data_IF_243295822389
#
_entry.id   IF_243295822389
#
_cell.length_a   1.000
_cell.length_b   1.000
_cell.length_c   1.000
_cell.angle_alpha   90.00
_cell.angle_beta   90.00
_cell.angle_gamma   90.00
#
_symmetry.space_group_name_H-M   'P 1'
#
loop_
_entity.id
_entity.type
_entity.pdbx_description
1 polymer ?
#
# COMPACT_ATOMS: atom_id res chain seq x y z
N UNK A 1 -43.86 4.73 66.01
CA UNK A 1 -44.20 6.85 65.55
C UNK A 1 -43.01 7.15 64.84
N UNK A 2 -43.13 7.30 63.30
CA UNK A 2 -42.52 8.13 62.45
C UNK A 2 -40.93 7.62 62.76
N UNK A 3 -40.02 7.91 61.77
CA UNK A 3 -40.44 8.31 60.90
C UNK A 3 -38.49 8.10 59.91
N UNK A 4 -39.16 7.73 58.53
CA UNK A 4 -37.56 7.67 57.72
C UNK A 4 -37.06 8.39 57.60
N UNK A 5 -35.43 8.85 57.72
CA UNK A 5 -34.38 9.56 57.02
C UNK A 5 -34.07 8.45 56.20
N UNK A 6 -34.59 9.02 54.75
CA UNK A 6 -34.12 9.00 53.66
C UNK A 6 -32.81 9.84 53.40
N UNK A 7 -31.30 9.51 53.14
CA UNK A 7 -30.76 10.13 52.85
C UNK A 7 -29.73 9.35 51.91
N UNK A 8 -30.08 9.96 50.62
CA UNK A 8 -29.40 9.24 49.69
C UNK A 8 -28.12 10.41 49.41
N UNK A 9 -27.32 9.31 49.05
CA UNK A 9 -25.39 10.15 48.70
C UNK A 9 -25.74 9.65 47.54
N UNK A 10 -25.73 9.83 46.49
CA UNK A 10 -24.41 8.83 45.25
C UNK A 10 -23.28 9.58 45.20
N UNK A 11 -22.54 8.13 45.33
CA UNK A 11 -21.01 8.54 45.69
C UNK A 11 -20.80 9.01 44.46
N UNK A 12 -20.86 10.18 43.63
CA UNK A 12 -20.31 10.47 42.56
C UNK A 12 -18.99 9.83 41.98
N UNK A 13 -19.03 8.79 40.81
CA UNK A 13 -18.04 8.15 39.69
C UNK A 13 -17.91 8.90 39.22
N UNK A 14 -16.96 9.47 39.64
CA UNK A 14 -16.42 10.78 37.78
C UNK A 14 -15.17 9.34 37.55
N UNK A 15 -15.77 8.92 36.60
CA UNK A 15 -14.68 8.20 35.41
C UNK A 15 -14.62 9.39 34.94
N UNK A 16 -13.06 9.93 35.12
CA UNK A 16 -12.18 10.97 33.99
C UNK A 16 -11.93 9.71 33.31
N UNK A 17 -12.56 8.98 32.31
CA UNK A 17 -12.02 8.92 31.06
C UNK A 17 -11.99 9.47 30.09
N UNK A 18 -10.38 9.83 30.49
CA UNK A 18 -9.44 10.56 29.61
C UNK A 18 -9.90 10.04 28.07
N UNK A 19 -10.62 9.73 27.40
CA UNK A 19 -10.76 9.19 25.87
C UNK A 19 -10.15 10.13 24.85
N UNK A 20 -8.78 10.25 25.07
CA UNK A 20 -7.64 10.46 23.78
C UNK A 20 -9.09 10.46 22.42
N UNK A 21 -9.68 11.12 22.21
CA UNK A 21 -10.57 10.81 20.83
C UNK A 21 -9.47 10.98 19.61
N UNK A 22 -8.91 9.84 19.04
CA UNK A 22 -8.38 10.09 17.97
C UNK A 22 -9.27 11.09 16.91
N UNK A 23 -8.12 12.02 16.14
CA UNK A 23 -8.80 12.76 14.63
C UNK A 23 -8.91 12.56 13.62
N UNK A 24 -10.18 12.60 13.06
CA UNK A 24 -10.43 12.36 11.95
C UNK A 24 -9.05 11.88 11.05
N UNK A 25 -8.05 13.13 11.24
CA UNK A 25 -6.78 12.88 10.23
C UNK A 25 -6.14 11.93 10.27
N UNK A 26 -5.76 11.43 11.59
CA UNK A 26 -4.98 10.21 12.52
C UNK A 26 -5.91 8.52 11.96
N UNK A 27 -6.75 8.47 11.77
CA UNK A 27 -7.94 7.91 11.54
C UNK A 27 -7.48 7.60 10.04
N UNK A 28 -8.07 8.65 8.87
CA UNK A 28 -7.81 8.83 7.59
C UNK A 28 -5.82 8.18 7.18
N UNK A 29 -5.26 8.51 7.95
CA UNK A 29 -3.60 8.19 7.78
C UNK A 29 -3.82 6.78 8.21
N UNK A 30 -4.22 6.22 9.10
CA UNK A 30 -3.89 4.69 9.08
C UNK A 30 -4.74 4.11 7.89
N UNK A 31 -5.73 4.46 7.74
CA UNK A 31 -6.93 3.90 6.87
C UNK A 31 -6.03 3.86 5.99
N UNK A 32 -5.19 4.90 5.55
CA UNK A 32 -4.58 5.09 3.87
C UNK A 32 -3.34 4.13 3.67
N UNK A 33 -2.48 4.23 5.00
CA UNK A 33 -1.56 3.25 4.87
C UNK A 33 -1.67 1.87 4.90
N UNK A 34 -2.90 1.37 5.19
CA UNK A 34 -3.13 0.10 5.17
C UNK A 34 -4.01 -0.37 4.07
N UNK A 35 -4.56 0.44 3.30
CA UNK A 35 -4.90 0.43 1.96
C UNK A 35 -3.56 0.72 0.24
N UNK A 36 -2.50 1.11 1.01
CA UNK A 36 -1.28 1.13 0.28
C UNK A 36 -0.28 -0.32 0.35
N UNK A 37 -0.22 -0.71 1.80
CA UNK A 37 0.25 -2.19 2.42
C UNK A 37 -0.75 -3.32 1.32
N UNK A 38 -1.28 -2.73 1.40
CA UNK A 38 -2.17 -3.74 0.45
C UNK A 38 -2.22 -3.89 -0.69
N UNK A 39 -2.46 -3.00 -1.51
CA UNK A 39 -2.21 -2.97 -2.66
C UNK A 39 -0.56 -2.88 -2.85
N UNK A 40 0.20 -3.10 -2.21
CA UNK A 40 1.53 -3.14 -2.18
C UNK A 40 1.86 -5.03 -2.06
N UNK A 41 1.65 -5.90 -1.27
CA UNK A 41 1.46 -7.07 -0.88
C UNK A 41 0.68 -7.88 -1.86
N UNK A 42 -0.34 -7.44 -1.97
CA UNK A 42 -1.24 -8.31 -3.23
C UNK A 42 -0.43 -8.85 -4.42
N UNK A 43 0.53 -7.79 -4.91
CA UNK A 43 0.96 -8.20 -5.89
C UNK A 43 3.10 -8.71 -5.70
N UNK A 44 3.27 -8.76 -4.32
CA UNK A 44 4.48 -8.79 -3.78
C UNK A 44 4.44 -10.07 -4.17
N UNK A 45 3.70 -11.39 -4.18
CA UNK A 45 3.84 -12.56 -3.78
C UNK A 45 3.99 -13.41 -5.53
N UNK A 46 4.27 -12.28 -6.37
CA UNK A 46 3.97 -12.46 -8.00
C UNK A 46 5.39 -12.08 -8.69
N UNK A 47 6.47 -11.75 -8.03
CA UNK A 47 7.57 -10.95 -8.50
C UNK A 47 8.69 -12.13 -8.69
N UNK A 48 8.21 -13.50 -8.05
CA UNK A 48 8.91 -14.64 -8.45
C UNK A 48 8.11 -15.61 -10.25
N UNK A 49 7.04 -14.62 -10.57
CA UNK A 49 6.45 -15.32 -11.81
C UNK A 49 6.63 -13.99 -12.82
N UNK A 50 7.14 -12.61 -12.28
CA UNK A 50 7.66 -11.55 -13.37
C UNK A 50 9.24 -12.31 -13.59
N UNK A 51 9.96 -12.01 -12.57
CA UNK A 51 10.99 -13.03 -13.07
C UNK A 51 11.40 -14.02 -14.11
N UNK A 52 10.18 -14.99 -14.00
CA UNK A 52 10.23 -16.12 -14.53
C UNK A 52 10.20 -16.06 -15.98
N UNK A 53 8.78 -15.22 -16.33
CA UNK A 53 8.11 -14.79 -17.21
C UNK A 53 9.10 -13.99 -17.81
N UNK A 54 10.03 -12.89 -17.71
CA UNK A 54 10.91 -12.24 -18.18
C UNK A 54 12.63 -13.05 -18.74
N UNK A 55 12.32 -14.15 -17.79
CA UNK A 55 13.46 -15.26 -18.73
C UNK A 55 12.75 -15.89 -20.04
N UNK A 56 11.65 -16.34 -19.70
CA UNK A 56 10.40 -17.10 -20.94
C UNK A 56 10.78 -16.44 -21.99
N UNK A 57 10.47 -15.13 -21.83
CA UNK A 57 10.58 -13.63 -23.13
C UNK A 57 11.84 -13.71 -23.56
N UNK A 58 13.07 -13.54 -23.08
CA UNK A 58 14.60 -13.58 -23.44
C UNK A 58 14.56 -14.65 -24.30
N UNK A 59 14.45 -15.97 -24.10
CA UNK A 59 14.49 -17.03 -24.65
C UNK A 59 13.68 -16.94 -25.81
N UNK A 60 13.06 -15.93 -26.25
CA UNK A 60 12.14 -16.59 -27.34
C UNK A 60 12.47 -15.60 -27.96
N UNK A 61 13.14 -14.26 -28.08
CA UNK A 61 13.55 -12.68 -28.74
C UNK A 61 14.12 -13.16 -30.08
N UNK A 62 13.47 -12.66 -31.24
CA UNK A 62 14.37 -12.39 -32.18
C UNK A 62 14.01 -11.47 -33.14
N UNK A 63 14.36 -11.47 -34.73
CA UNK A 63 14.68 -10.20 -35.11
C UNK A 63 12.98 -9.95 -36.14
N UNK A 64 11.87 -11.06 -35.74
CA UNK A 64 10.69 -11.44 -36.77
C UNK A 64 9.86 -10.11 -35.61
N UNK A 65 8.84 -10.10 -36.11
CA UNK A 65 7.13 -9.21 -35.75
C UNK A 65 7.48 -9.79 -34.42
N UNK A 66 6.73 -11.42 -34.13
CA UNK A 66 6.52 -11.89 -32.91
C UNK A 66 7.90 -11.30 -32.20
N UNK A 67 9.54 -12.03 -32.11
CA UNK A 67 10.55 -11.46 -31.38
C UNK A 67 10.15 -10.04 -30.70
N UNK A 68 10.04 -9.31 -31.81
CA UNK A 68 9.30 -7.56 -31.20
C UNK A 68 8.52 -7.74 -30.10
N UNK A 69 7.71 -8.41 -30.30
CA UNK A 69 6.75 -8.45 -29.49
C UNK A 69 7.33 -9.28 -27.52
N UNK A 70 7.31 -9.96 -28.01
CA UNK A 70 8.35 -10.49 -27.27
C UNK A 70 9.36 -9.30 -25.98
N UNK A 71 10.29 -9.01 -27.09
CA UNK A 71 11.01 -7.64 -26.39
C UNK A 71 10.60 -6.78 -25.61
N UNK A 72 9.26 -6.11 -26.70
CA UNK A 72 8.28 -5.34 -25.77
C UNK A 72 7.89 -5.49 -24.44
N UNK A 73 7.24 -7.00 -24.76
CA UNK A 73 6.28 -7.44 -23.36
C UNK A 73 7.64 -7.75 -22.19
N UNK A 74 8.64 -8.48 -22.38
CA UNK A 74 9.83 -8.32 -21.34
C UNK A 74 10.19 -7.05 -20.71
N UNK A 75 10.07 -6.31 -21.84
CA UNK A 75 10.60 -4.46 -21.02
C UNK A 75 9.73 -4.20 -20.05
N UNK A 76 8.43 -4.34 -20.77
CA UNK A 76 7.27 -4.41 -19.69
C UNK A 76 7.39 -5.16 -18.51
N UNK A 77 7.34 -6.26 -18.19
CA UNK A 77 7.62 -6.68 -16.93
C UNK A 77 9.19 -6.63 -16.35
N UNK A 78 10.01 -6.16 -17.01
CA UNK A 78 11.45 -5.25 -16.24
C UNK A 78 10.83 -4.10 -15.61
N UNK A 79 9.75 -2.91 -16.38
CA UNK A 79 9.22 -2.05 -15.78
C UNK A 79 8.55 -2.19 -14.65
N UNK A 80 7.85 -2.96 -14.38
CA UNK A 80 6.96 -3.19 -13.63
C UNK A 80 7.75 -3.91 -12.25
N UNK A 81 8.79 -4.55 -12.43
CA UNK A 81 9.62 -5.44 -11.78
C UNK A 81 10.66 -3.94 -10.75
N UNK A 82 11.37 -3.23 -11.45
CA UNK A 82 11.86 -2.27 -11.19
C UNK A 82 10.71 -1.06 -10.28
N UNK A 83 9.82 -0.97 -11.05
CA UNK A 83 9.01 0.36 -10.04
C UNK A 83 8.39 -0.27 -8.57
N UNK A 84 8.21 -1.62 -8.46
CA UNK A 84 7.83 -2.39 -7.45
C UNK A 84 8.96 -2.12 -6.38
N UNK A 85 10.38 -1.80 -6.67
CA UNK A 85 11.49 -2.22 -6.22
C UNK A 85 11.78 -0.44 -5.74
N UNK A 86 12.02 0.17 -6.74
CA UNK A 86 12.23 1.95 -6.70
C UNK A 86 11.23 2.40 -6.02
N UNK A 87 9.88 2.29 -5.78
CA UNK A 87 8.71 2.79 -5.39
C UNK A 87 8.59 2.00 -3.51
N UNK A 88 9.33 1.05 -3.61
CA UNK A 88 9.29 0.58 -2.31
C UNK A 88 10.63 0.99 -1.47
N UNK A 89 11.49 1.10 -1.96
CA UNK A 89 12.71 1.97 -1.46
C UNK A 89 12.25 3.58 -0.90
N UNK A 90 12.28 4.31 -2.38
CA UNK A 90 11.35 5.58 -2.10
C UNK A 90 10.34 5.63 -0.47
N UNK A 91 8.97 4.69 -0.68
CA UNK A 91 8.17 4.79 -0.28
C UNK A 91 8.64 4.56 1.86
N UNK A 92 9.84 3.73 2.21
CA UNK A 92 10.36 3.28 3.53
C UNK A 92 10.86 4.49 3.62
N UNK A 93 11.22 4.96 2.75
CA UNK A 93 12.02 6.65 3.62
C UNK A 93 11.36 7.53 4.02
N UNK A 94 10.13 7.46 3.17
CA UNK A 94 9.35 9.03 3.24
C UNK A 94 8.54 8.13 4.88
N UNK A 95 8.71 7.06 4.85
CA UNK A 95 7.36 6.42 5.91
C UNK A 95 8.19 5.30 6.79
N UNK A 96 9.06 5.08 7.50
CA UNK A 96 10.14 4.42 8.06
C UNK A 96 9.01 3.75 9.11
N UNK A 97 9.07 2.31 9.21
CA UNK A 97 8.27 1.48 10.05
C UNK A 97 8.29 1.72 11.86
N UNK A 98 9.97 2.22 11.91
CA UNK A 98 9.96 2.72 13.61
C UNK A 98 10.31 4.13 13.32
N UNK A 99 9.64 5.05 13.03
CA UNK A 99 9.81 6.65 13.09
C UNK A 99 8.55 6.97 13.99
N UNK A 100 8.67 8.25 13.97
CA UNK A 100 7.77 8.90 15.08
C UNK A 100 6.46 8.63 14.67
N UNK A 101 5.81 8.41 16.05
CA UNK A 101 4.59 8.07 16.47
C UNK A 101 3.75 9.37 15.42
N UNK A 102 2.41 9.09 15.01
CA UNK A 102 1.55 9.70 14.43
C UNK A 102 0.88 10.80 15.75
N UNK A 103 1.37 10.25 17.40
CA UNK A 103 1.07 11.59 17.81
C UNK A 103 1.69 12.88 18.73
N UNK A 104 3.09 12.15 17.83
CA UNK A 104 4.10 13.64 17.76
C UNK A 104 3.88 14.53 16.63
N UNK A 105 3.30 14.59 15.87
CA UNK A 105 2.86 15.10 15.13
C UNK A 105 2.26 16.29 15.55
N UNK A 106 2.37 17.87 15.13
CA UNK A 106 1.13 18.33 15.12
C UNK A 106 -0.09 18.47 13.89
N UNK A 107 -1.04 18.90 14.28
CA UNK A 107 -2.28 18.79 13.17
C UNK A 107 -1.74 19.43 11.51
N UNK A 108 -0.74 20.52 11.62
CA UNK A 108 -0.46 20.61 10.47
C UNK A 108 0.62 20.12 9.91
N UNK A 109 1.70 19.10 10.60
CA UNK A 109 2.39 18.39 9.95
C UNK A 109 1.55 16.57 9.81
N UNK A 110 0.54 16.46 10.45
CA UNK A 110 -0.21 14.95 10.20
C UNK A 110 -0.91 15.74 9.00
N UNK A 111 -1.39 16.61 8.31
CA UNK A 111 -2.08 16.84 7.58
C UNK A 111 -1.20 16.84 6.04
N UNK A 112 0.04 17.56 6.21
CA UNK A 112 0.96 17.64 4.96
C UNK A 112 1.59 15.59 4.95
N UNK A 113 1.62 14.83 5.91
CA UNK A 113 1.96 13.47 5.89
C UNK A 113 1.43 12.85 5.23
N UNK A 114 -0.56 13.54 5.61
CA UNK A 114 -1.33 12.53 4.69
C UNK A 114 -1.43 12.91 3.61
N UNK A 115 -1.43 14.25 2.97
CA UNK A 115 -1.29 14.79 1.86
C UNK A 115 -0.19 14.32 0.71
N UNK A 116 1.36 13.61 1.29
CA UNK A 116 2.28 12.67 0.62
C UNK A 116 1.17 11.26 0.74
N UNK A 117 1.29 10.55 1.57
CA UNK A 117 0.45 9.07 1.56
C UNK A 117 -0.63 9.22 0.63
N UNK A 118 -1.18 9.74 0.26
CA UNK A 118 -2.49 10.14 -0.93
C UNK A 118 -1.97 9.74 -1.93
N UNK A 119 -0.28 10.69 -2.53
CA UNK A 119 0.23 10.11 -3.28
C UNK A 119 0.64 8.86 -3.89
N UNK A 120 1.26 8.40 -2.84
CA UNK A 120 1.76 7.20 -2.82
C UNK A 120 1.27 6.34 -2.93
N UNK A 121 -0.39 6.62 -2.41
CA UNK A 121 -1.38 5.31 -2.21
C UNK A 121 -1.95 5.77 -3.47
N UNK A 122 -1.75 6.63 -5.17
CA UNK A 122 -1.75 6.63 -6.79
C UNK A 122 -0.72 5.59 -6.94
N UNK A 123 0.44 5.98 -6.24
CA UNK A 123 1.87 5.21 -6.85
C UNK A 123 1.36 3.75 -6.71
N UNK A 124 1.50 3.43 -5.73
CA UNK A 124 1.32 1.90 -5.53
C UNK A 124 0.09 1.34 -6.37
N UNK A 125 -0.88 1.93 -6.32
CA UNK A 125 -1.91 1.29 -7.24
C UNK A 125 -1.52 1.41 -8.79
N UNK A 126 -0.64 2.04 -9.36
CA UNK A 126 -0.57 2.48 -10.84
C UNK A 126 1.08 0.90 -10.70
N UNK A 127 1.77 0.97 -9.90
CA UNK A 127 2.54 0.00 -9.77
C UNK A 127 1.78 -1.23 -9.64
N UNK A 128 1.27 -1.86 -8.81
CA UNK A 128 0.33 -3.35 -8.70
C UNK A 128 -0.32 -2.79 -10.22
N UNK A 129 -1.05 -2.22 -10.84
CA UNK A 129 -1.69 -2.26 -12.15
C UNK A 129 -0.65 -2.72 -12.98
N UNK A 130 0.57 -2.34 -13.19
CA UNK A 130 1.53 -2.50 -14.01
C UNK A 130 2.17 -3.63 -14.06
N UNK A 131 2.34 -4.52 -12.16
CA UNK A 131 2.48 -5.74 -12.16
C UNK A 131 1.84 -6.77 -12.51
N UNK A 132 0.60 -6.22 -12.82
CA UNK A 132 -0.57 -7.53 -13.38
C UNK A 132 -1.09 -7.10 -14.62
N UNK A 133 -1.00 -6.41 -15.22
CA UNK A 133 -1.01 -6.00 -17.07
C UNK A 133 0.06 -6.84 -17.51
N UNK A 134 1.25 -6.67 -17.16
CA UNK A 134 2.71 -6.90 -17.61
C UNK A 134 2.68 -8.33 -17.77
N UNK A 135 2.04 -9.21 -16.38
CA UNK A 135 2.26 -10.60 -15.85
C UNK A 135 0.95 -11.01 -16.89
N UNK A 136 -0.23 -10.34 -17.63
CA UNK A 136 -1.17 -11.06 -18.26
C UNK A 136 -0.57 -10.78 -19.58
N UNK A 137 -0.28 -9.54 -20.26
CA UNK A 137 0.25 -9.47 -21.54
C UNK A 137 1.34 -10.77 -21.81
N UNK A 138 2.53 -10.90 -21.14
CA UNK A 138 3.41 -11.94 -20.95
C UNK A 138 3.03 -13.35 -21.48
N UNK A 139 1.62 -13.55 -20.75
CA UNK A 139 1.17 -14.77 -20.66
C UNK A 139 0.35 -14.86 -22.08
N UNK A 140 -0.68 -13.83 -22.24
CA UNK A 140 -1.20 -14.01 -23.37
C UNK A 140 -0.47 -14.55 -24.68
N UNK A 141 0.99 -13.44 -24.42
CA UNK A 141 1.65 -13.76 -25.53
C UNK A 141 2.50 -15.07 -25.93
N UNK A 142 2.81 -15.69 -24.80
CA UNK A 142 3.16 -17.17 -24.68
C UNK A 142 2.50 -18.18 -25.02
N UNK A 143 0.88 -17.79 -24.41
CA UNK A 143 0.00 -19.03 -24.64
C UNK A 143 -0.73 -18.95 -26.17
N UNK A 144 -0.03 -17.94 -26.83
CA UNK A 144 -0.70 -17.72 -28.80
C UNK A 144 0.34 -18.63 -29.03
N UNK A 145 1.44 -19.37 -28.93
CA UNK A 145 2.81 -19.68 -29.46
C UNK A 145 3.28 -21.25 -29.09
N UNK A 146 1.81 -21.70 -28.29
CA UNK A 146 1.53 -22.95 -27.73
C UNK A 146 0.88 -23.97 -28.94
#
# INVERSE_FOLDING_TARGET
>A
MKIYNLLFIPLVLCIFTSCNSVSEEEKEFDKTMQEIVFAHDDVMPKMGELSSLIKDLEAKKDTTAIGQQYSQAQEELKNAYDFMMDWMQDFSEKFPHQGTKLNDYTPDQLKKQLQELKKEQQEVEQMRDAVNSSIKNAKELLNKTD
#
